data_IF_422840962507
#
_entry.id   IF_422840962507
#
_cell.length_a   1.000
_cell.length_b   1.000
_cell.length_c   1.000
_cell.angle_alpha   90.00
_cell.angle_beta   90.00
_cell.angle_gamma   90.00
#
_symmetry.space_group_name_H-M   'P 1'
#
loop_
_entity.id
_entity.type
_entity.pdbx_description
1 polymer ?
#
# COMPACT_ATOMS: atom_id res chain seq x y z
N UNK A 1 4.30 -21.24 24.84
CA UNK A 1 4.51 -20.37 23.77
C UNK A 1 3.84 -19.26 24.83
N UNK A 2 4.51 -18.25 25.35
CA UNK A 2 4.09 -16.85 25.99
C UNK A 2 3.17 -16.15 24.95
N UNK A 3 1.96 -16.18 25.50
CA UNK A 3 0.71 -15.54 24.46
C UNK A 3 1.17 -13.79 25.31
N UNK A 4 1.71 -13.33 24.42
CA UNK A 4 1.91 -11.56 24.64
C UNK A 4 0.71 -11.29 24.71
N UNK A 5 0.33 -10.56 25.78
CA UNK A 5 -1.06 -10.31 26.49
C UNK A 5 -0.94 -8.59 25.77
N UNK A 6 -1.27 -8.36 24.31
CA UNK A 6 -1.50 -7.21 23.85
C UNK A 6 -2.88 -6.19 24.20
N UNK A 7 -2.57 -5.68 25.23
CA UNK A 7 -3.65 -5.10 26.03
C UNK A 7 -4.10 -4.08 24.79
N UNK A 8 -5.02 -4.12 24.08
CA UNK A 8 -5.46 -2.93 23.14
C UNK A 8 -6.32 -3.57 22.45
N UNK A 9 -7.43 -2.85 22.45
CA UNK A 9 -8.65 -2.66 22.04
C UNK A 9 -8.63 -3.56 20.19
N UNK A 10 -9.44 -4.51 20.67
CA UNK A 10 -9.19 -5.36 19.09
C UNK A 10 -10.31 -4.68 17.92
N UNK A 11 -9.54 -4.93 16.94
CA UNK A 11 -10.09 -3.89 15.91
C UNK A 11 -11.37 -4.68 15.69
N UNK A 12 -12.72 -4.32 15.22
CA UNK A 12 -13.87 -5.18 14.96
C UNK A 12 -13.30 -5.94 13.46
N UNK A 13 -12.95 -4.68 12.22
CA UNK A 13 -12.57 -5.04 11.17
C UNK A 13 -11.10 -4.55 10.65
N UNK A 14 -10.41 -5.64 9.71
CA UNK A 14 -9.16 -5.32 9.34
C UNK A 14 -8.68 -4.00 9.23
N UNK A 15 -7.24 -4.19 8.94
CA UNK A 15 -6.44 -2.78 8.11
C UNK A 15 -5.87 -3.58 7.01
N UNK A 16 -5.78 -2.91 5.79
CA UNK A 16 -5.10 -3.46 4.59
C UNK A 16 -4.10 -2.56 4.07
N UNK A 17 -2.33 -2.86 3.95
CA UNK A 17 -2.06 -2.16 2.99
C UNK A 17 -1.77 -2.61 1.90
N UNK A 18 -2.42 -1.86 0.64
CA UNK A 18 -1.88 -1.76 -0.62
C UNK A 18 -0.72 -1.10 -1.10
N UNK A 19 0.31 -2.10 -1.05
CA UNK A 19 1.71 -1.47 -1.73
C UNK A 19 2.49 -1.79 -3.01
N UNK A 20 3.42 -1.50 -3.62
CA UNK A 20 3.81 -1.44 -4.88
C UNK A 20 4.31 -0.53 -5.65
N UNK A 21 5.08 -1.22 -6.15
CA UNK A 21 6.10 0.32 -7.77
C UNK A 21 5.24 1.15 -8.21
N UNK A 22 4.87 2.59 -8.14
CA UNK A 22 3.84 3.94 -8.82
C UNK A 22 3.71 3.14 -10.13
N UNK A 23 2.38 2.97 -11.02
CA UNK A 23 2.06 1.69 -11.65
C UNK A 23 1.08 0.82 -11.77
N UNK A 24 1.21 0.10 -10.54
CA UNK A 24 1.15 -1.45 -10.02
C UNK A 24 -0.99 -1.40 -10.02
N UNK A 25 -1.32 -0.37 -9.77
CA UNK A 25 -2.58 -0.51 -10.04
C UNK A 25 -3.04 -0.51 -8.22
N UNK A 26 -2.15 0.18 -7.37
CA UNK A 26 -2.61 0.30 -6.17
C UNK A 26 -3.69 0.85 -6.17
N UNK A 27 -4.13 2.50 -6.19
CA UNK A 27 -5.35 3.08 -6.25
C UNK A 27 -6.32 2.68 -6.77
N UNK A 28 -6.35 1.33 -8.04
CA UNK A 28 -7.61 1.42 -8.40
C UNK A 28 -8.00 0.05 -7.89
N UNK A 29 -6.95 -0.68 -7.59
CA UNK A 29 -7.30 -1.65 -6.67
C UNK A 29 -7.52 -1.77 -5.17
N UNK A 30 -7.71 -0.58 -4.35
CA UNK A 30 -7.79 -0.14 -3.04
C UNK A 30 -9.33 0.57 -3.14
N UNK A 31 -9.20 1.38 -4.29
CA UNK A 31 -10.55 1.69 -4.18
C UNK A 31 -12.06 1.07 -4.13
N UNK A 32 -11.83 -0.23 -5.47
CA UNK A 32 -12.57 -1.33 -5.46
C UNK A 32 -12.64 -2.10 -4.82
N UNK A 33 -11.71 -2.21 -3.55
CA UNK A 33 -12.15 -3.24 -2.73
C UNK A 33 -12.67 -2.67 -1.80
N UNK A 34 -12.69 -0.93 -0.94
CA UNK A 34 -13.06 -0.57 -0.46
C UNK A 34 -14.98 -0.22 -0.84
N UNK A 35 -14.99 0.00 -1.75
CA UNK A 35 -16.23 0.28 -2.30
C UNK A 35 -16.71 -1.64 -2.70
N UNK A 36 -16.57 -2.44 -2.22
CA UNK A 36 -16.98 -3.58 -2.49
C UNK A 36 -16.94 -4.32 -0.75
N UNK A 37 -16.40 -3.45 0.43
CA UNK A 37 -16.38 -3.91 1.55
C UNK A 37 -16.44 -3.11 2.42
N UNK A 38 -17.37 -1.55 1.98
CA UNK A 38 -17.33 -0.68 2.72
C UNK A 38 -16.26 -0.11 3.90
N UNK A 39 -14.92 -0.66 3.55
CA UNK A 39 -13.79 -0.22 4.34
C UNK A 39 -13.63 1.33 3.94
N UNK A 40 -13.26 1.49 4.50
CA UNK A 40 -12.28 3.42 4.28
C UNK A 40 -11.29 3.29 3.33
N UNK A 41 -11.16 3.74 2.30
CA UNK A 41 -9.90 3.83 1.54
C UNK A 41 -9.09 5.44 1.94
N UNK A 42 -7.78 5.22 2.10
CA UNK A 42 -6.85 6.21 3.07
C UNK A 42 -6.05 6.28 2.12
N UNK A 43 -5.44 7.72 0.82
CA UNK A 43 -4.93 7.27 -0.54
C UNK A 43 -3.53 8.48 0.51
N UNK A 44 -2.34 7.81 1.03
CA UNK A 44 -1.46 8.55 1.93
C UNK A 44 -0.93 9.38 0.88
N UNK A 45 -0.62 9.59 -0.30
CA UNK A 45 -0.64 10.27 -1.56
C UNK A 45 -0.92 11.43 -1.17
N UNK A 46 -2.64 11.58 -1.47
CA UNK A 46 -3.47 12.10 -1.08
C UNK A 46 -3.54 13.26 -0.10
N UNK A 47 -3.30 12.09 1.08
CA UNK A 47 -3.67 12.89 2.20
C UNK A 47 -1.93 14.05 2.94
N UNK A 48 -0.71 13.16 2.57
CA UNK A 48 0.41 14.30 2.42
C UNK A 48 0.08 15.59 1.63
N UNK A 49 -0.36 15.42 0.30
CA UNK A 49 -0.61 16.45 -0.35
C UNK A 49 -1.88 17.45 0.14
N UNK A 50 -2.65 17.24 0.80
CA UNK A 50 -4.08 17.53 1.08
C UNK A 50 -3.62 18.87 2.57
N UNK A 51 -3.11 17.64 3.48
CA UNK A 51 -2.66 18.17 4.65
C UNK A 51 -1.09 18.85 4.74
N UNK A 52 -0.13 18.94 3.55
CA UNK A 52 1.06 19.10 3.04
C UNK A 52 1.96 18.85 4.13
N UNK A 53 1.92 16.91 4.53
CA UNK A 53 3.14 16.48 5.18
C UNK A 53 4.24 16.46 4.65
N UNK A 54 4.86 17.57 4.27
CA UNK A 54 6.19 17.13 3.42
C UNK A 54 7.29 18.44 3.91
N UNK A 55 8.28 17.73 3.65
CA UNK A 55 9.29 18.37 3.72
C UNK A 55 10.21 18.69 2.61
N UNK A 56 10.86 19.60 2.13
CA UNK A 56 12.01 19.64 0.67
C UNK A 56 11.62 18.89 0.06
N UNK A 57 12.70 18.66 -1.98
CA UNK A 57 12.15 17.86 -2.47
C UNK A 57 13.15 16.87 -3.08
N UNK A 58 13.00 15.69 -3.49
CA UNK A 58 13.47 15.13 -3.59
C UNK A 58 13.70 15.17 -5.70
N UNK A 59 15.09 16.06 -6.06
CA UNK A 59 15.52 16.22 -7.52
C UNK A 59 15.75 14.93 -8.04
N UNK A 60 15.82 14.13 -7.83
CA UNK A 60 16.24 12.54 -8.31
C UNK A 60 15.31 11.67 -8.68
N UNK A 61 14.29 11.75 -7.99
CA UNK A 61 12.82 11.28 -7.84
C UNK A 61 12.16 11.71 -8.35
N UNK A 62 11.99 13.20 -8.25
CA UNK A 62 10.90 14.43 -8.57
C UNK A 62 9.97 14.60 -7.95
N UNK A 63 10.03 14.00 -6.50
CA UNK A 63 8.75 13.90 -5.55
C UNK A 63 9.18 14.59 -4.43
N UNK A 64 7.71 15.27 -3.18
CA UNK A 64 8.59 15.88 -2.02
C UNK A 64 8.63 15.11 -1.03
N UNK A 65 9.79 14.78 0.11
CA UNK A 65 9.49 14.02 1.26
C UNK A 65 9.34 13.92 1.98
N UNK A 66 8.43 13.01 2.38
CA UNK A 66 7.74 13.07 3.25
C UNK A 66 7.68 13.24 4.85
N UNK A 67 6.37 13.98 5.18
CA UNK A 67 7.04 13.63 7.01
C UNK A 67 5.98 12.65 7.47
N UNK A 68 6.88 11.35 7.73
CA UNK A 68 6.47 10.39 8.18
C UNK A 68 5.60 10.20 9.53
N UNK A 69 6.15 11.10 10.66
CA UNK A 69 5.56 11.00 11.91
C UNK A 69 4.27 11.79 11.91
N UNK A 70 3.97 12.90 11.12
CA UNK A 70 2.90 13.43 11.09
C UNK A 70 1.68 12.71 9.91
N UNK A 71 2.47 11.49 9.48
CA UNK A 71 1.29 10.61 8.88
C UNK A 71 0.53 9.54 9.84
N UNK A 72 1.33 9.39 10.20
CA UNK A 72 1.57 8.18 11.62
C UNK A 72 0.09 9.15 12.72
N UNK A 73 0.82 10.55 13.04
CA UNK A 73 0.08 10.64 14.09
C UNK A 73 -1.44 10.88 13.41
N UNK A 74 -1.77 11.55 12.16
CA UNK A 74 -2.89 11.67 11.98
C UNK A 74 -3.79 10.65 11.49
N UNK A 75 -3.32 9.34 11.54
CA UNK A 75 -3.43 7.99 11.15
C UNK A 75 -3.84 7.72 12.10
N UNK A 76 -2.92 7.19 13.41
CA UNK A 76 -3.44 6.38 14.23
C UNK A 76 -4.63 5.71 15.07
N UNK A 77 -5.44 6.66 15.41
CA UNK A 77 -6.87 6.77 16.04
C UNK A 77 -7.64 5.47 14.72
N UNK A 78 -7.70 6.20 14.09
CA UNK A 78 -8.51 5.18 12.75
C UNK A 78 -8.08 3.84 12.35
N UNK A 79 -6.52 3.84 12.28
CA UNK A 79 -6.11 2.45 12.44
C UNK A 79 -6.31 1.62 13.73
N UNK A 80 -6.65 1.90 14.63
CA UNK A 80 -6.68 1.48 16.20
C UNK A 80 -8.41 1.08 15.81
N UNK A 81 -9.19 1.81 15.49
CA UNK A 81 -10.27 1.76 14.98
C UNK A 81 -10.56 0.93 14.20
N UNK A 82 -9.75 0.56 13.03
CA UNK A 82 -10.21 -0.43 12.33
C UNK A 82 -10.38 -0.53 11.17
N UNK A 83 -10.78 -1.17 10.09
CA UNK A 83 -11.54 -1.42 8.83
C UNK A 83 -11.19 0.37 7.98
N UNK A 84 -9.58 -0.18 7.55
CA UNK A 84 -8.99 0.56 6.32
C UNK A 84 -8.38 0.28 5.63
N UNK A 85 -8.49 0.61 4.45
CA UNK A 85 -7.23 0.18 3.18
C UNK A 85 -6.40 1.19 2.97
N UNK A 86 -5.70 0.86 3.28
CA UNK A 86 -4.14 2.22 3.20
C UNK A 86 -3.49 2.01 1.37
N UNK A 87 -3.12 3.00 1.04
CA UNK A 87 -2.69 3.03 -0.72
C UNK A 87 -1.44 3.64 -0.36
N UNK A 88 -0.17 2.98 -0.23
CA UNK A 88 1.05 3.81 -0.71
C UNK A 88 1.79 2.60 -1.54
N UNK A 89 3.22 3.46 -2.07
CA UNK A 89 3.98 2.90 -2.91
C UNK A 89 5.21 2.88 -1.25
N UNK A 90 5.58 3.52 -0.38
CA UNK A 90 6.71 3.15 0.67
C UNK A 90 5.74 1.81 1.64
N UNK A 91 6.41 1.50 2.25
CA UNK A 91 5.58 0.67 3.42
C UNK A 91 6.27 0.50 4.69
N UNK A 92 7.93 1.29 4.54
CA UNK A 92 8.65 0.52 6.11
C UNK A 92 8.68 1.44 6.86
N UNK A 93 7.35 2.84 7.02
CA UNK A 93 7.38 3.28 8.24
C UNK A 93 6.57 3.42 8.93
N UNK A 94 5.45 2.72 8.64
CA UNK A 94 4.15 2.38 9.41
C UNK A 94 4.44 1.62 10.47
N UNK A 95 3.38 1.44 11.83
CA UNK A 95 3.63 0.48 12.60
C UNK A 95 3.17 -0.73 11.97
N UNK A 96 4.25 -1.95 12.62
CA UNK A 96 3.30 -2.86 11.83
C UNK A 96 2.37 -3.35 12.38
N UNK A 97 1.93 -3.15 13.82
CA UNK A 97 0.53 -3.26 14.38
C UNK A 97 -0.11 -2.84 13.75
N UNK A 98 -0.61 -1.74 12.63
CA UNK A 98 -1.39 -1.37 12.17
C UNK A 98 -2.28 -2.02 11.11
N UNK A 99 -1.73 -3.48 10.41
CA UNK A 99 -2.24 -3.97 9.08
C UNK A 99 -2.15 -5.62 10.12
N UNK A 100 -3.14 -5.81 8.86
CA UNK A 100 -3.54 -7.53 9.57
C UNK A 100 -3.19 -8.00 7.76
N UNK A 101 -3.32 -7.21 6.95
CA UNK A 101 -2.80 -7.71 5.53
C UNK A 101 -1.92 -6.61 5.05
N UNK A 102 -0.72 -7.19 4.51
CA UNK A 102 -0.06 -6.07 3.33
C UNK A 102 -0.34 -7.07 1.88
N UNK A 103 -0.31 -6.01 1.21
CA UNK A 103 -0.18 -6.70 -0.16
C UNK A 103 0.02 -6.11 -1.05
N UNK A 104 1.36 -6.45 -2.12
CA UNK A 104 2.19 -6.33 -2.60
C UNK A 104 2.21 -6.47 -3.91
N UNK A 105 1.38 -5.14 -5.08
CA UNK A 105 1.09 -5.75 -6.34
C UNK A 105 2.43 -5.63 -7.02
N UNK A 106 2.59 -6.51 -8.48
CA UNK A 106 3.84 -6.63 -8.90
C UNK A 106 2.85 -6.65 -10.47
N UNK A 107 3.84 -5.71 -11.20
CA UNK A 107 3.50 -5.88 -13.01
C UNK A 107 4.47 -6.08 -13.51
N UNK A 108 4.55 -6.96 -14.84
CA UNK A 108 5.58 -6.74 -15.64
C UNK A 108 5.99 -5.62 -16.23
N UNK A 109 7.39 -5.67 -16.08
CA UNK A 109 8.28 -4.61 -17.00
C UNK A 109 7.55 -3.94 -17.87
N UNK A 110 7.29 -4.64 -19.19
CA UNK A 110 6.76 -4.30 -20.27
C UNK A 110 5.07 -3.29 -20.14
N UNK A 111 4.48 -3.92 -18.91
CA UNK A 111 3.30 -3.17 -18.90
C UNK A 111 3.65 -1.93 -18.03
N UNK A 112 4.29 -2.02 -16.66
CA UNK A 112 5.16 -1.13 -15.97
C UNK A 112 5.17 0.04 -16.94
N UNK A 113 5.81 -0.15 -18.17
CA UNK A 113 6.49 0.70 -18.91
C UNK A 113 5.04 1.75 -19.72
N UNK A 114 4.72 0.64 -20.29
CA UNK A 114 3.25 1.85 -20.77
C UNK A 114 2.62 2.36 -19.81
N UNK A 115 2.10 1.94 -18.89
CA UNK A 115 1.50 2.64 -17.88
C UNK A 115 2.07 3.76 -17.63
N UNK A 116 3.46 3.64 -16.77
CA UNK A 116 4.20 5.10 -16.57
C UNK A 116 4.46 6.48 -17.45
N UNK A 117 4.66 5.46 -18.99
CA UNK A 117 4.99 6.86 -19.87
C UNK A 117 3.42 7.63 -20.41
N UNK A 118 2.63 6.83 -20.29
CA UNK A 118 1.20 7.21 -20.22
C UNK A 118 1.07 8.52 -19.30
N UNK A 119 1.43 8.01 -18.15
CA UNK A 119 1.47 9.41 -16.76
C UNK A 119 2.33 10.16 -17.01
N UNK A 120 2.88 10.50 -18.02
CA UNK A 120 4.34 11.23 -18.24
C UNK A 120 5.70 11.25 -17.89
N UNK A 121 5.83 9.81 -17.03
CA UNK A 121 6.97 9.62 -16.82
C UNK A 121 8.08 9.46 -18.12
N UNK A 122 9.27 9.77 -18.14
CA UNK A 122 10.22 9.91 -18.55
C UNK A 122 11.67 10.18 -17.87
N UNK A 123 12.93 9.75 -18.65
CA UNK A 123 14.55 9.80 -18.37
C UNK A 123 14.24 8.83 -16.77
N UNK A 124 14.77 9.58 -15.81
CA UNK A 124 15.74 8.78 -14.84
C UNK A 124 14.34 8.67 -13.42
N UNK A 125 13.24 9.09 -13.72
CA UNK A 125 12.19 8.92 -13.06
C UNK A 125 11.09 7.60 -13.30
N UNK A 126 11.26 7.40 -14.77
CA UNK A 126 10.62 6.27 -15.56
C UNK A 126 11.71 5.33 -15.26
N UNK A 127 13.26 5.05 -15.54
CA UNK A 127 13.98 4.06 -15.34
C UNK A 127 14.24 3.97 -14.03
N UNK A 128 14.45 4.55 -12.78
CA UNK A 128 14.66 4.09 -11.43
C UNK A 128 13.07 3.28 -11.27
N UNK A 129 11.43 3.50 -11.55
CA UNK A 129 10.87 3.12 -10.93
C UNK A 129 10.53 1.76 -12.09
N UNK A 130 11.28 1.82 -13.14
CA UNK A 130 11.23 0.09 -13.90
C UNK A 130 12.24 -0.71 -13.46
N UNK A 131 13.41 0.18 -12.73
CA UNK A 131 14.50 -1.37 -11.75
C UNK A 131 13.90 -1.16 -10.49
N UNK A 132 13.12 -0.23 -9.86
CA UNK A 132 12.71 -0.74 -8.64
C UNK A 132 11.60 -1.49 -8.69
N UNK A 133 11.12 -1.85 -9.66
CA UNK A 133 10.23 -2.99 -9.66
C UNK A 133 10.61 -4.20 -10.03
N UNK A 134 11.98 -3.85 -10.95
CA UNK A 134 12.81 -5.56 -11.42
C UNK A 134 13.32 -5.81 -10.29
N UNK A 135 13.77 -5.39 -9.86
CA UNK A 135 14.48 -5.73 -8.39
C UNK A 135 14.19 -5.98 -7.06
N UNK A 136 12.72 -5.91 -7.25
CA UNK A 136 11.34 -6.47 -6.31
C UNK A 136 11.54 -5.62 -4.86
N UNK A 137 12.37 -4.28 -5.27
CA UNK A 137 12.32 -3.75 -3.81
C UNK A 137 11.60 -3.58 -2.57
N UNK A 138 10.13 -2.95 -3.02
CA UNK A 138 9.43 -2.47 -2.49
C UNK A 138 8.49 -4.47 -1.80
N UNK A 139 8.56 -5.29 -2.41
CA UNK A 139 8.55 -6.48 -1.94
C UNK A 139 9.23 -7.11 -1.04
N UNK A 140 10.43 -6.88 -1.10
CA UNK A 140 11.88 -6.89 -0.04
C UNK A 140 11.52 -6.18 1.05
N UNK A 141 11.03 -5.12 1.04
CA UNK A 141 11.00 -4.36 1.72
C UNK A 141 9.61 -4.64 3.01
N UNK A 142 8.27 -4.71 2.47
CA UNK A 142 7.32 -5.19 3.18
C UNK A 142 7.66 -6.59 3.33
N UNK A 143 8.49 -7.56 3.02
CA UNK A 143 8.94 -8.80 3.69
C UNK A 143 9.89 -8.49 5.01
N UNK A 144 11.23 -7.15 4.57
CA UNK A 144 11.68 -6.97 6.43
C UNK A 144 11.07 -6.18 7.09
N UNK A 145 10.02 -5.29 6.60
CA UNK A 145 9.03 -4.72 7.45
C UNK A 145 8.12 -5.29 8.26
N UNK A 146 7.21 -6.41 7.78
CA UNK A 146 6.01 -7.30 8.43
C UNK A 146 6.65 -8.84 8.64
N UNK A 147 5.35 -9.44 9.00
CA UNK A 147 5.80 -10.48 9.36
C UNK A 147 5.00 -11.44 8.08
N UNK A 148 5.91 -12.30 7.67
CA UNK A 148 5.82 -12.99 6.41
C UNK A 148 4.42 -13.36 6.11
N UNK A 149 3.79 -14.14 7.57
CA UNK A 149 2.48 -14.50 7.32
C UNK A 149 1.34 -13.27 6.60
N UNK A 150 1.54 -12.11 7.06
CA UNK A 150 0.68 -10.99 6.28
C UNK A 150 0.98 -10.43 5.43
N UNK A 151 2.06 -10.70 4.71
CA UNK A 151 2.39 -10.07 3.59
C UNK A 151 1.79 -11.29 2.22
N UNK A 152 1.37 -10.41 1.25
CA UNK A 152 0.72 -11.47 0.06
C UNK A 152 1.35 -10.40 -1.41
N UNK A 153 1.70 -11.19 -2.04
CA UNK A 153 1.89 -10.74 -3.57
C UNK A 153 0.80 -11.30 -4.40
N UNK A 154 0.17 -10.39 -5.14
CA UNK A 154 -0.53 -10.37 -6.27
C UNK A 154 -0.28 -9.73 -7.50
N UNK A 155 -0.37 -10.33 -8.59
CA UNK A 155 0.10 -9.79 -9.82
C UNK A 155 -1.28 -9.05 -10.56
N UNK A 156 -0.45 -7.75 -11.00
CA UNK A 156 -1.18 -6.79 -11.18
C UNK A 156 -1.44 -6.46 -12.90
N UNK A 157 -1.21 -7.16 -13.95
CA UNK A 157 -1.21 -6.78 -14.90
C UNK A 157 -2.15 -6.50 -15.91
N UNK A 158 -2.98 -6.98 -15.74
CA UNK A 158 -4.70 -6.73 -16.47
C UNK A 158 -5.39 -6.11 -16.08
N UNK A 159 -7.06 -5.91 -16.19
CA UNK A 159 -7.90 -5.80 -15.57
C UNK A 159 -8.54 -6.77 -15.07
N UNK A 160 -8.27 -7.89 -15.77
CA UNK A 160 -9.27 -8.98 -15.39
C UNK A 160 -7.96 -9.45 -13.67
N UNK A 161 -6.49 -9.72 -13.80
CA UNK A 161 -5.99 -9.45 -12.80
C UNK A 161 -6.69 -8.43 -11.22
N UNK A 162 -6.82 -7.36 -12.13
CA UNK A 162 -7.09 -6.45 -10.78
C UNK A 162 -8.96 -7.08 -10.17
N UNK A 163 -9.88 -7.60 -10.79
CA UNK A 163 -11.01 -7.67 -10.83
C UNK A 163 -10.63 -8.74 -9.68
N UNK A 164 -10.06 -10.07 -10.41
CA UNK A 164 -9.19 -11.19 -9.11
C UNK A 164 -9.08 -10.87 -7.87
N UNK A 165 -7.98 -10.07 -7.93
CA UNK A 165 -7.43 -9.75 -6.82
C UNK A 165 -8.47 -8.54 -5.82
N UNK A 166 -9.13 -8.32 -6.41
CA UNK A 166 -10.41 -7.71 -5.59
C UNK A 166 -11.25 -8.88 -5.28
N UNK A 167 -11.42 -9.79 -6.18
CA UNK A 167 -12.35 -10.34 -4.80
C UNK A 167 -11.82 -11.91 -4.24
N UNK A 168 -10.62 -12.10 -4.16
CA UNK A 168 -9.65 -12.66 -3.71
C UNK A 168 -9.77 -11.63 -1.79
N UNK A 169 -9.34 -10.42 -2.00
CA UNK A 169 -9.25 -9.73 -1.03
C UNK A 169 -10.58 -9.36 -0.41
N UNK A 170 -11.47 -9.01 -0.78
CA UNK A 170 -13.40 -9.01 -0.19
C UNK A 170 -13.31 -9.98 0.38
N UNK A 171 -12.78 -11.55 -0.21
CA UNK A 171 -13.15 -12.64 0.47
C UNK A 171 -12.64 -12.78 2.07
N UNK A 172 -11.19 -12.23 1.73
CA UNK A 172 -10.20 -12.90 2.93
C UNK A 172 -10.90 -11.63 4.11
N UNK A 173 -11.22 -10.27 3.71
CA UNK A 173 -11.66 -9.17 4.74
C UNK A 173 -12.76 -9.95 5.48
N UNK A 174 -14.60 -10.54 4.80
CA UNK A 174 -15.69 -10.97 5.02
C UNK A 174 -14.96 -12.04 6.14
N UNK A 175 -14.14 -13.23 6.07
CA UNK A 175 -13.79 -14.25 6.49
C UNK A 175 -12.80 -13.99 7.99
N UNK A 176 -12.29 -12.58 7.97
CA UNK A 176 -11.61 -12.08 8.89
C UNK A 176 -12.31 -11.79 10.16
N UNK A 177 -11.31 -12.23 11.68
CA UNK A 177 -12.23 -12.32 12.83
C UNK A 177 -11.02 -11.83 13.79
N UNK A 178 -11.64 -10.92 14.74
CA UNK A 178 -10.57 -10.23 15.65
C UNK A 178 -9.29 -10.88 16.50
#
# INVERSE_FOLDING_TARGET
>A
MARRNRGGTRRARPNLLITGTPGTGKSTTAAALAEATNLRYICIGDLVKEKEFYHGWDSELECHFINEDSVIDELDDAMIEGGNIVDYHGCDFFPQRWFDRVVVLRTENSVLYDRLTNRGYSGTKLSNNLQCEMYQVLLEEAHDSYDEEIVTELQSNTIEDISNNVSTLTDWINAWQP
#
